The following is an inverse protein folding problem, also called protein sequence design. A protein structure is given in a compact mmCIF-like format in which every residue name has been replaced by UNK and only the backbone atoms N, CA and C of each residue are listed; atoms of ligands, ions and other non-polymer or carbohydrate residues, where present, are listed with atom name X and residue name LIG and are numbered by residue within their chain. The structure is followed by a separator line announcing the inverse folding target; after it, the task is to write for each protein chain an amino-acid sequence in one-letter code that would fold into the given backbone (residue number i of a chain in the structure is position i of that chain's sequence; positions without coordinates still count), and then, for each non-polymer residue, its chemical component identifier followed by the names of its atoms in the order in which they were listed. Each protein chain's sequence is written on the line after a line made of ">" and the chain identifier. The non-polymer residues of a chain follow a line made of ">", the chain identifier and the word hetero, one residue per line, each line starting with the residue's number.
data_IF_261370584953
#
_entry.id   IF_261370584953
#
_cell.length_a   1.000
_cell.length_b   1.000
_cell.length_c   1.000
_cell.angle_alpha   90.00
_cell.angle_beta   90.00
_cell.angle_gamma   90.00
#
_symmetry.space_group_name_H-M   'P 1'
#
loop_
_entity.id
_entity.type
_entity.pdbx_description
1 polymer ?
#
# COMPACT_ATOMS: atom_id res chain seq x y z
N UNK A 1 -6.12 15.89 16.24
CA UNK A 1 -4.18 14.44 15.78
C UNK A 1 -5.21 13.39 15.93
N UNK A 2 -5.23 12.38 14.75
CA UNK A 2 -5.77 10.90 14.46
C UNK A 2 -4.23 10.06 14.31
N UNK A 3 -4.44 9.61 15.79
CA UNK A 3 -3.43 8.26 15.83
C UNK A 3 -4.59 7.46 16.21
N UNK A 4 -3.52 6.23 15.17
CA UNK A 4 -4.47 4.90 15.71
C UNK A 4 -3.29 4.67 16.84
N UNK A 5 -4.58 3.43 17.23
CA UNK A 5 -4.35 2.69 18.47
C UNK A 5 -3.18 1.73 18.73
N UNK A 6 -3.18 0.96 17.14
CA UNK A 6 -2.17 0.49 16.95
C UNK A 6 -1.06 0.69 16.23
N UNK A 7 0.41 0.09 16.49
CA UNK A 7 1.36 0.65 15.45
C UNK A 7 1.06 0.22 14.11
N UNK A 8 1.33 0.89 13.20
CA UNK A 8 1.09 0.92 11.69
C UNK A 8 2.38 0.49 11.27
N UNK A 9 2.90 -0.16 10.50
CA UNK A 9 3.95 -0.41 9.96
C UNK A 9 3.64 0.18 8.37
N UNK A 10 4.76 1.35 8.11
CA UNK A 10 4.18 1.97 6.97
C UNK A 10 5.60 1.46 5.89
N UNK A 11 5.02 0.57 4.84
CA UNK A 11 5.81 0.25 3.67
C UNK A 11 5.56 1.30 2.40
N UNK A 12 7.08 1.75 1.72
CA UNK A 12 6.76 2.87 0.54
C UNK A 12 7.39 2.03 -0.66
N UNK A 13 6.81 1.37 -1.80
CA UNK A 13 6.93 1.11 -3.24
C UNK A 13 8.16 1.85 -3.41
N UNK A 14 9.46 1.71 -3.73
CA UNK A 14 10.24 2.03 -4.36
C UNK A 14 10.28 2.38 -6.05
N UNK A 15 9.45 1.60 -6.58
CA UNK A 15 9.51 1.47 -7.90
C UNK A 15 7.96 2.28 -8.01
N UNK A 16 7.76 3.39 -8.90
CA UNK A 16 6.89 4.21 -9.26
C UNK A 16 5.96 2.50 -9.93
N UNK A 17 4.32 2.71 -10.18
CA UNK A 17 3.38 2.15 -10.15
C UNK A 17 2.61 2.57 -10.75
N UNK A 18 2.09 1.99 -12.25
CA UNK A 18 0.75 2.16 -13.28
C UNK A 18 -0.36 1.82 -12.57
N UNK A 19 -0.82 3.54 -11.95
CA UNK A 19 -2.10 3.94 -11.00
C UNK A 19 -3.42 3.34 -11.64
N UNK A 20 -3.43 3.09 -13.15
CA UNK A 20 -4.25 2.95 -14.05
C UNK A 20 -4.78 1.69 -13.70
N UNK A 21 -3.90 0.60 -12.83
CA UNK A 21 -4.39 -0.72 -12.42
C UNK A 21 -5.50 -0.73 -11.20
N UNK A 22 -6.36 0.47 -10.97
CA UNK A 22 -6.90 0.43 -9.58
C UNK A 22 -6.62 -0.46 -9.05
N UNK A 23 -7.90 -0.03 -7.52
CA UNK A 23 -7.34 -0.50 -6.13
C UNK A 23 -6.59 -1.45 -5.63
N UNK A 24 -8.01 -2.64 -6.43
CA UNK A 24 -7.47 -3.78 -6.33
C UNK A 24 -6.09 -4.42 -7.21
N UNK A 25 -5.76 -3.70 -8.51
CA UNK A 25 -4.50 -4.15 -8.68
C UNK A 25 -3.18 -3.44 -8.19
N UNK A 26 -3.34 -2.62 -7.12
CA UNK A 26 -2.47 -2.70 -6.20
C UNK A 26 -2.31 -3.12 -5.37
N UNK A 27 -3.54 -3.34 -5.07
CA UNK A 27 -3.53 -4.61 -3.76
C UNK A 27 -2.58 -5.89 -3.77
N UNK A 28 -3.52 -6.62 -5.31
CA UNK A 28 -2.83 -7.52 -5.40
C UNK A 28 -0.84 -7.63 -6.07
N UNK A 29 -0.61 -6.17 -6.06
CA UNK A 29 0.71 -6.42 -6.55
C UNK A 29 1.81 -5.84 -4.78
N UNK A 30 0.56 -5.83 -3.81
CA UNK A 30 1.17 -5.35 -2.73
C UNK A 30 1.73 -6.88 -2.37
N UNK A 31 0.59 -7.40 -2.20
CA UNK A 31 0.03 -8.93 -1.69
C UNK A 31 1.05 -9.55 -2.13
N UNK A 32 1.47 -9.49 -3.74
CA UNK A 32 2.53 -10.56 -4.46
C UNK A 32 3.54 -10.52 -4.07
N UNK A 33 4.09 -8.88 -3.79
CA UNK A 33 5.48 -8.50 -3.52
C UNK A 33 5.84 -8.90 -2.35
N UNK A 34 5.24 -8.88 -1.20
CA UNK A 34 5.49 -8.61 0.28
C UNK A 34 4.62 -9.75 1.36
N UNK A 35 3.73 -10.61 0.87
CA UNK A 35 3.53 -12.15 1.00
C UNK A 35 2.64 -11.25 2.77
N UNK A 36 1.62 -10.40 3.08
CA UNK A 36 1.58 -9.93 3.74
C UNK A 36 0.59 -10.74 5.12
N UNK A 37 0.79 -11.39 6.10
CA UNK A 37 0.06 -11.97 6.54
C UNK A 37 -1.24 -11.53 7.35
N UNK A 38 -2.60 -12.22 7.32
CA UNK A 38 -3.85 -11.37 7.40
C UNK A 38 -3.49 -10.71 9.02
N UNK A 39 -3.84 -9.12 9.19
CA UNK A 39 -3.85 -8.31 10.28
C UNK A 39 -2.75 -7.98 10.65
N UNK A 40 -1.38 -8.35 9.43
CA UNK A 40 0.01 -7.36 9.76
C UNK A 40 0.24 -6.04 10.30
N UNK A 41 -0.90 -5.20 10.16
CA UNK A 41 -1.14 -4.13 10.17
C UNK A 41 -0.10 -3.24 9.52
N UNK A 42 -0.16 -3.41 8.17
CA UNK A 42 1.01 -2.71 7.45
C UNK A 42 0.05 -2.15 6.05
N UNK A 43 0.70 -0.69 6.22
CA UNK A 43 0.26 0.11 5.47
C UNK A 43 1.19 0.48 4.07
N UNK A 44 0.38 -0.02 2.85
CA UNK A 44 1.49 0.17 1.43
C UNK A 44 1.34 1.30 1.06
N UNK A 45 2.61 2.42 0.90
CA UNK A 45 2.27 3.53 0.16
C UNK A 45 2.46 3.33 -1.70
N UNK A 46 2.23 4.14 -2.51
CA UNK A 46 2.84 3.58 -3.74
C UNK A 46 2.51 5.38 -4.38
N UNK A 47 3.70 4.91 -5.71
CA UNK A 47 3.90 6.82 -6.01
C UNK A 47 3.32 6.54 -7.59
N UNK A 48 2.66 7.38 -8.17
CA UNK A 48 2.36 6.67 -9.43
C UNK A 48 3.50 7.64 -10.64
N UNK A 49 3.24 6.72 -11.51
CA UNK A 49 4.39 6.75 -13.08
C UNK A 49 4.73 8.36 -13.05
N UNK A 50 3.66 8.78 -13.00
CA UNK A 50 3.49 10.35 -13.67
C UNK A 50 3.80 11.48 -12.62
N UNK A 51 4.50 10.85 -11.10
CA UNK A 51 4.42 11.81 -10.34
C UNK A 51 3.56 12.79 -9.19
N UNK A 52 2.58 12.95 -9.84
CA UNK A 52 1.32 13.20 -9.53
C UNK A 52 0.82 13.22 -8.37
N UNK A 53 0.59 11.77 -7.66
CA UNK A 53 0.06 11.23 -7.22
C UNK A 53 0.41 10.25 -6.06
N UNK A 54 -0.31 9.98 -4.95
CA UNK A 54 0.24 9.02 -3.91
C UNK A 54 -1.14 8.16 -3.55
N UNK A 55 -0.89 7.04 -3.41
CA UNK A 55 -2.17 6.16 -3.08
C UNK A 55 -1.71 5.35 -2.11
N UNK A 56 -2.76 4.84 -1.19
CA UNK A 56 -2.16 3.32 0.01
C UNK A 56 -3.58 2.55 -0.34
N UNK A 57 -2.96 1.52 0.18
CA UNK A 57 -3.15 0.24 0.47
C UNK A 57 -3.03 -0.07 1.89
N UNK A 58 -4.26 -0.36 2.76
CA UNK A 58 -4.36 -1.29 3.76
C UNK A 58 -4.93 -2.43 3.52
N UNK A 59 -4.04 -3.76 3.95
CA UNK A 59 -4.44 -5.20 3.66
C UNK A 59 -5.28 -5.55 4.94
N UNK A 60 -6.53 -5.46 4.65
CA UNK A 60 -7.66 -5.74 5.29
C UNK A 60 -7.54 -7.58 5.49
N UNK A 61 -7.59 -8.42 6.46
CA UNK A 61 -7.59 -9.92 6.66
C UNK A 61 -8.69 -10.40 5.89
#
# INVERSE_FOLDING_TARGET
>A
MIFPDQAVRIVIATKPVDFRKGHDGLAAMAHAALGFAPKAGVMVVFRSKRGDRLSFHIPTA
#
